data_IF_631078345270
#
_entry.id   IF_631078345270
#
_cell.length_a   1.000
_cell.length_b   1.000
_cell.length_c   1.000
_cell.angle_alpha   90.00
_cell.angle_beta   90.00
_cell.angle_gamma   90.00
#
_symmetry.space_group_name_H-M   'P 1'
#
loop_
_entity.id
_entity.type
_entity.pdbx_description
1 polymer ?
#
# COMPACT_ATOMS: atom_id res chain seq x y z
N UNK A 1 3.50 29.44 11.11
CA UNK A 1 3.77 28.19 12.02
C UNK A 1 3.21 26.86 10.90
N UNK A 2 3.78 25.65 11.01
CA UNK A 2 2.99 24.65 10.08
C UNK A 2 2.35 23.85 11.29
N UNK A 3 1.05 23.49 11.99
CA UNK A 3 0.99 22.97 12.66
C UNK A 3 1.31 21.30 12.74
N UNK A 4 1.76 20.79 13.62
CA UNK A 4 2.27 19.27 14.04
C UNK A 4 0.88 18.37 13.87
N UNK A 5 1.59 17.14 13.65
CA UNK A 5 0.63 16.15 13.48
C UNK A 5 -0.06 15.99 15.16
N UNK A 6 -0.83 15.22 15.42
CA UNK A 6 -2.03 15.47 16.06
C UNK A 6 -2.17 13.77 16.77
N UNK A 7 -2.78 13.23 17.58
CA UNK A 7 -3.19 11.85 18.56
C UNK A 7 -4.19 11.31 17.15
N UNK A 8 -4.70 11.82 16.48
CA UNK A 8 -5.63 10.87 15.49
C UNK A 8 -4.19 10.72 14.16
N UNK A 9 -3.90 11.61 13.63
CA UNK A 9 -2.39 11.21 12.84
C UNK A 9 -1.17 9.97 13.50
N UNK A 10 -1.29 10.17 14.96
CA UNK A 10 -0.46 9.76 15.34
C UNK A 10 -1.06 7.83 15.28
N UNK A 11 -2.28 7.77 15.37
CA UNK A 11 -3.16 6.62 15.26
C UNK A 11 -2.83 5.61 13.94
N UNK A 12 -3.38 6.54 12.66
CA UNK A 12 -3.18 6.18 12.08
C UNK A 12 -1.63 5.53 11.25
N UNK A 13 -0.41 6.07 11.80
CA UNK A 13 0.77 5.61 11.72
C UNK A 13 0.48 4.50 12.24
N UNK A 14 0.52 4.42 13.63
CA UNK A 14 0.40 3.00 14.41
C UNK A 14 -0.32 1.96 13.38
N UNK A 15 -1.28 1.76 12.46
CA UNK A 15 -2.52 1.47 12.16
C UNK A 15 -1.68 0.78 10.69
N UNK A 16 -0.58 1.38 9.89
CA UNK A 16 0.41 1.49 9.25
C UNK A 16 1.35 0.81 9.75
N UNK A 17 1.77 1.05 10.41
CA UNK A 17 3.39 0.33 11.26
C UNK A 17 2.81 -1.17 11.26
N UNK A 18 1.69 -1.38 12.15
CA UNK A 18 0.90 -2.71 12.46
C UNK A 18 1.03 -3.64 11.37
N UNK A 19 0.19 -2.95 10.26
CA UNK A 19 -0.40 -3.74 9.08
C UNK A 19 1.49 -4.06 7.83
N UNK A 20 2.11 -3.13 8.13
CA UNK A 20 3.16 -3.47 7.31
C UNK A 20 3.94 -4.49 7.95
N UNK A 21 4.24 -4.22 9.47
CA UNK A 21 4.84 -5.58 10.10
C UNK A 21 4.45 -6.88 9.78
N UNK A 22 3.06 -6.84 10.20
CA UNK A 22 1.96 -8.51 9.57
C UNK A 22 2.37 -8.58 8.27
N UNK A 23 2.36 -7.68 7.16
CA UNK A 23 3.43 -7.84 5.91
C UNK A 23 4.54 -8.49 5.64
N UNK A 24 5.24 -7.72 6.38
CA UNK A 24 6.72 -8.02 6.58
C UNK A 24 6.85 -9.61 6.69
N UNK A 25 6.04 -9.96 7.67
CA UNK A 25 6.34 -11.18 8.51
C UNK A 25 5.64 -11.80 7.47
N UNK A 26 4.64 -12.05 7.21
CA UNK A 26 3.87 -12.44 5.82
C UNK A 26 5.24 -12.79 4.84
N UNK A 27 5.83 -11.85 4.24
CA UNK A 27 6.43 -12.34 2.97
C UNK A 27 8.08 -13.22 3.61
N UNK A 28 8.68 -12.91 4.98
CA UNK A 28 9.72 -13.53 5.29
C UNK A 28 8.88 -14.97 5.38
N UNK A 29 7.81 -15.57 5.82
CA UNK A 29 7.43 -16.66 6.11
C UNK A 29 7.44 -17.48 4.74
N UNK A 30 7.26 -17.18 3.94
CA UNK A 30 6.98 -17.53 2.51
C UNK A 30 7.75 -18.56 2.08
N UNK A 31 7.54 -20.25 1.60
CA UNK A 31 8.76 -20.56 0.79
C UNK A 31 9.48 -20.45 -0.59
N UNK A 32 10.21 -20.43 -1.03
CA UNK A 32 10.37 -20.64 -2.31
C UNK A 32 9.55 -21.11 -3.53
N UNK A 33 8.97 -22.09 -3.00
CA UNK A 33 7.42 -22.68 -4.26
C UNK A 33 6.21 -21.35 -4.33
N UNK A 34 6.07 -21.38 -2.61
CA UNK A 34 4.88 -20.14 -2.20
C UNK A 34 4.99 -18.71 -3.03
N UNK A 35 6.53 -18.22 -3.02
CA UNK A 35 6.92 -17.23 -3.72
C UNK A 35 6.48 -16.92 -5.66
N UNK A 36 6.85 -17.85 -5.79
CA UNK A 36 6.35 -17.82 -7.13
C UNK A 36 4.98 -18.79 -7.67
N UNK A 37 4.34 -19.12 -6.26
CA UNK A 37 2.69 -19.35 -7.05
C UNK A 37 2.20 -18.23 -7.69
N UNK A 38 0.85 -18.77 -8.32
CA UNK A 38 0.15 -17.65 -8.57
C UNK A 38 -0.86 -17.21 -7.60
N UNK A 39 -1.07 -15.55 -7.70
CA UNK A 39 -2.01 -15.18 -6.62
C UNK A 39 -3.46 -15.46 -7.05
N UNK A 40 -4.24 -14.92 -5.91
CA UNK A 40 -5.92 -15.05 -6.08
C UNK A 40 -5.78 -14.04 -5.74
N UNK A 41 -7.18 -13.39 -6.34
CA UNK A 41 -7.98 -11.97 -6.24
C UNK A 41 -8.63 -12.32 -4.64
N UNK A 42 -8.49 -11.37 -3.85
CA UNK A 42 -8.99 -11.33 -2.23
C UNK A 42 -10.62 -11.19 -2.96
N UNK A 43 -11.42 -11.58 -2.22
CA UNK A 43 -12.67 -11.92 -2.31
C UNK A 43 -13.48 -10.48 -1.84
N UNK A 44 -13.17 -9.55 -1.32
CA UNK A 44 -13.34 -8.88 -0.39
C UNK A 44 -12.90 -7.05 -1.13
N UNK A 45 -12.05 -7.10 -2.11
CA UNK A 45 -11.16 -5.78 -2.25
C UNK A 45 -11.12 -5.72 -3.90
N UNK A 46 -10.92 -4.49 -4.42
CA UNK A 46 -10.55 -3.78 -5.38
C UNK A 46 -9.45 -4.31 -6.57
N UNK A 47 -9.01 -5.42 -6.25
CA UNK A 47 -7.73 -6.18 -6.76
C UNK A 47 -7.88 -7.08 -7.41
N UNK A 48 -8.80 -7.16 -8.53
CA UNK A 48 -8.91 -8.01 -9.68
C UNK A 48 -7.78 -8.31 -10.06
N UNK A 49 -6.71 -7.42 -10.20
CA UNK A 49 -5.69 -7.92 -10.59
C UNK A 49 -4.61 -8.38 -10.15
N UNK A 50 -4.42 -9.29 -9.04
CA UNK A 50 -3.52 -10.36 -8.73
C UNK A 50 -3.77 -11.67 -8.96
N UNK A 51 -4.92 -11.95 -9.61
CA UNK A 51 -4.89 -13.31 -10.02
C UNK A 51 -4.09 -13.88 -11.15
N UNK A 52 -3.57 -14.84 -11.03
CA UNK A 52 -2.43 -14.90 -12.27
C UNK A 52 -1.17 -14.55 -11.93
N UNK A 53 -0.58 -14.05 -11.22
CA UNK A 53 0.49 -13.03 -10.95
C UNK A 53 1.23 -13.66 -10.00
N UNK A 54 2.49 -13.66 -9.94
CA UNK A 54 3.41 -14.44 -8.96
C UNK A 54 3.11 -13.57 -7.74
N UNK A 55 3.32 -14.44 -7.00
CA UNK A 55 3.70 -13.98 -4.88
C UNK A 55 4.07 -13.30 -4.71
N UNK A 56 5.40 -13.37 -5.43
CA UNK A 56 7.01 -12.37 -5.01
C UNK A 56 6.61 -11.01 -6.16
N UNK A 57 5.63 -10.90 -7.17
CA UNK A 57 5.30 -9.84 -7.97
C UNK A 57 4.24 -9.19 -6.98
N UNK A 58 2.97 -9.53 -6.54
CA UNK A 58 1.99 -9.35 -5.82
C UNK A 58 3.25 -8.19 -4.49
N UNK A 59 3.50 -8.94 -3.65
CA UNK A 59 4.16 -8.81 -1.98
C UNK A 59 5.60 -7.34 -2.70
N UNK A 60 5.97 -7.45 -3.87
CA UNK A 60 6.90 -6.28 -4.37
C UNK A 60 5.70 -4.82 -4.89
N UNK A 61 4.90 -5.09 -5.46
CA UNK A 61 3.89 -4.29 -6.03
C UNK A 61 3.64 -3.40 -4.44
N UNK A 62 2.99 -4.30 -3.71
CA UNK A 62 2.66 -3.86 -2.01
C UNK A 62 3.69 -2.73 -1.75
N UNK A 63 5.01 -3.69 -1.39
CA UNK A 63 5.67 -2.82 -0.86
C UNK A 63 6.59 -1.51 -1.20
N UNK A 64 6.39 -1.20 -2.92
CA UNK A 64 6.74 -0.01 -3.73
C UNK A 64 5.44 1.22 -3.79
N UNK A 65 4.02 0.87 -3.23
CA UNK A 65 2.98 1.31 -3.59
C UNK A 65 3.15 2.39 -2.32
N UNK A 66 3.34 2.26 -1.10
CA UNK A 66 3.63 3.17 -0.17
C UNK A 66 4.04 4.62 -0.16
N UNK A 67 5.16 4.64 -1.01
CA UNK A 67 5.61 6.04 -1.44
C UNK A 67 4.79 6.52 -2.23
N UNK A 68 4.48 6.37 -3.28
CA UNK A 68 3.26 6.47 -4.14
C UNK A 68 2.18 7.35 -3.56
N UNK A 69 1.20 6.69 -3.02
CA UNK A 69 0.05 6.90 -1.87
C UNK A 69 0.36 8.44 -1.10
N UNK A 70 1.41 7.90 -0.33
CA UNK A 70 1.91 9.64 0.30
C UNK A 70 2.32 10.28 -0.26
N UNK A 71 2.63 10.76 -1.42
CA UNK A 71 3.12 11.62 -1.92
C UNK A 71 2.02 11.81 -2.76
N UNK A 72 0.80 11.13 -2.97
CA UNK A 72 -0.51 11.70 -3.29
C UNK A 72 -1.47 12.39 -2.09
N UNK A 73 -1.17 11.43 -1.50
CA UNK A 73 -1.56 12.54 0.04
C UNK A 73 -1.08 13.65 0.14
N UNK A 74 0.13 13.73 0.06
CA UNK A 74 0.93 15.44 0.28
C UNK A 74 0.48 16.01 -0.49
N UNK A 75 0.01 15.68 -1.66
CA UNK A 75 -0.23 16.41 -2.82
C UNK A 75 -1.43 16.89 -2.35
N UNK A 76 -2.85 16.49 -2.08
CA UNK A 76 -3.95 16.45 -1.32
C UNK A 76 -3.63 17.73 -0.35
N UNK A 77 -2.80 17.52 0.62
CA UNK A 77 -3.04 18.33 1.41
C UNK A 77 -2.15 19.91 1.14
N UNK A 78 -1.68 20.25 0.03
CA UNK A 78 -1.08 21.33 -0.32
C UNK A 78 -2.20 21.60 -1.27
N UNK A 79 -3.34 21.14 -1.62
CA UNK A 79 -4.57 21.54 -2.79
C UNK A 79 -4.00 21.37 -4.03
N UNK A 80 -3.27 20.25 -4.10
CA UNK A 80 -2.54 20.25 -5.57
C UNK A 80 -3.63 19.13 -6.29
N UNK A 81 -4.18 19.52 -7.50
CA UNK A 81 -4.85 18.92 -8.45
C UNK A 81 -4.53 16.93 -8.59
N UNK A 82 -4.97 16.04 -8.06
CA UNK A 82 -4.61 14.71 -8.61
C UNK A 82 -4.95 14.29 -9.65
N UNK A 83 -3.75 14.36 -10.84
CA UNK A 83 -4.21 13.72 -12.19
C UNK A 83 -4.52 12.67 -12.00
N UNK A 84 -5.03 12.01 -12.97
CA UNK A 84 -5.67 10.34 -13.04
C UNK A 84 -4.49 9.92 -13.44
N UNK A 85 -4.58 8.92 -13.02
CA UNK A 85 -3.15 8.01 -13.56
C UNK A 85 -3.99 6.74 -13.75
N UNK A 86 -3.49 5.92 -15.27
CA UNK A 86 -3.87 4.69 -15.40
C UNK A 86 -2.91 3.48 -14.82
N UNK A 87 -3.69 3.11 -13.71
CA UNK A 87 -3.15 2.58 -12.73
C UNK A 87 -3.24 0.93 -13.17
N UNK A 88 -4.18 0.98 -13.98
CA UNK A 88 -4.07 -0.65 -14.89
C UNK A 88 -2.79 -1.00 -15.79
N UNK A 89 -2.45 0.33 -16.06
CA UNK A 89 -1.02 0.22 -17.37
C UNK A 89 -0.03 0.21 -16.67
N UNK A 90 0.16 0.88 -15.13
CA UNK A 90 1.20 0.79 -14.27
C UNK A 90 1.38 -0.57 -13.93
N UNK A 91 0.19 -0.93 -12.56
CA UNK A 91 0.37 -2.47 -12.72
C UNK A 91 0.78 -3.43 -13.41
N UNK A 92 0.01 -3.36 -14.65
CA UNK A 92 0.20 -4.38 -15.93
C UNK A 92 1.79 -4.07 -15.94
N UNK A 93 2.36 -2.78 -16.53
CA UNK A 93 4.07 -2.84 -16.60
C UNK A 93 4.52 -3.48 -15.30
N UNK A 94 4.07 -2.87 -14.54
CA UNK A 94 5.44 -3.46 -13.42
C UNK A 94 5.48 -4.98 -13.08
N UNK A 95 4.10 -5.63 -13.13
CA UNK A 95 3.89 -7.18 -13.65
C UNK A 95 5.09 -8.06 -14.52
N UNK A 96 5.13 -7.09 -15.65
CA UNK A 96 6.06 -7.68 -16.64
C UNK A 96 7.31 -7.58 -16.62
N UNK A 97 7.46 -6.17 -15.91
CA UNK A 97 9.02 -5.84 -15.49
C UNK A 97 10.02 -6.33 -14.36
N UNK A 98 9.15 -7.20 -13.09
CA UNK A 98 9.54 -7.64 -12.07
C UNK A 98 9.22 -8.87 -12.12
N UNK A 99 9.17 -10.08 -13.10
CA UNK A 99 9.03 -11.31 -13.09
C UNK A 99 10.50 -12.15 -11.79
N UNK A 100 11.45 -11.27 -11.57
CA UNK A 100 12.57 -12.05 -11.52
C UNK A 100 12.83 -11.08 -9.59
N UNK A 101 11.58 -10.68 -9.25
CA UNK A 101 11.90 -9.87 -8.26
C UNK A 101 12.08 -10.90 -6.68
N UNK A 102 13.13 -10.74 -6.15
CA UNK A 102 13.58 -11.48 -4.73
C UNK A 102 12.81 -11.07 -3.29
N UNK A 103 13.03 -12.21 -2.29
CA UNK A 103 12.61 -11.94 -1.71
C UNK A 103 13.18 -10.67 -1.02
N UNK A 104 14.45 -10.61 -1.14
CA UNK A 104 15.36 -9.99 -0.17
C UNK A 104 15.28 -8.21 -0.38
N UNK A 105 14.60 -7.87 -1.65
CA UNK A 105 14.18 -6.96 -2.12
C UNK A 105 12.98 -6.19 -1.86
N UNK A 106 12.13 -6.98 -1.51
CA UNK A 106 11.14 -6.53 -1.55
C UNK A 106 11.04 -6.55 -0.21
N UNK A 107 11.46 -7.32 0.91
CA UNK A 107 12.32 -6.79 2.46
C UNK A 107 12.58 -5.62 2.88
N UNK A 108 13.81 -5.02 1.72
CA UNK A 108 14.48 -4.10 1.79
C UNK A 108 13.57 -2.61 1.98
N UNK A 109 13.40 -3.06 0.81
CA UNK A 109 11.44 -1.58 0.52
C UNK A 109 11.11 -1.97 1.61
N UNK A 110 10.62 -2.37 2.18
CA UNK A 110 9.43 -2.60 3.49
C UNK A 110 10.23 -1.79 4.27
N UNK A 111 11.39 -2.54 4.87
CA UNK A 111 12.40 -1.91 5.93
C UNK A 111 12.61 -0.25 5.47
N UNK A 112 12.74 0.20 4.53
CA UNK A 112 13.68 0.98 3.96
C UNK A 112 12.21 2.57 4.26
N UNK A 113 11.23 1.92 3.63
CA UNK A 113 9.95 2.26 3.21
C UNK A 113 9.21 3.13 4.58
N UNK A 114 9.18 1.96 5.41
CA UNK A 114 8.00 1.91 6.73
C UNK A 114 8.09 3.64 7.32
N UNK A 115 9.60 3.83 8.01
CA UNK A 115 9.88 4.73 8.87
C UNK A 115 9.42 5.66 8.19
N UNK A 116 9.59 6.32 7.23
CA UNK A 116 9.46 7.30 6.43
C UNK A 116 8.11 7.77 6.49
N UNK A 117 7.42 6.55 5.79
CA UNK A 117 5.42 6.81 5.69
C UNK A 117 5.09 6.83 7.15
N UNK A 118 5.44 5.97 7.70
CA UNK A 118 5.07 6.24 9.52
C UNK A 118 5.40 8.15 9.74
N UNK A 119 6.64 8.40 9.88
CA UNK A 119 6.81 9.85 10.23
C UNK A 119 5.89 10.65 9.03
N UNK A 120 5.57 10.74 7.78
CA UNK A 120 5.06 11.37 7.44
C UNK A 120 3.61 11.71 7.69
N UNK A 121 3.08 10.16 8.13
CA UNK A 121 1.29 10.15 8.58
C UNK A 121 1.47 10.64 9.70
N UNK A 122 2.36 10.75 10.96
CA UNK A 122 2.10 11.47 12.02
C UNK A 122 2.39 13.01 11.62
N UNK A 123 3.05 13.13 10.56
CA UNK A 123 2.96 14.83 10.61
C UNK A 123 2.29 15.76 10.25
N UNK A 124 0.74 15.13 9.98
CA UNK A 124 -0.16 15.34 9.20
C UNK A 124 -1.01 15.81 10.19
N UNK A 125 -1.41 17.69 10.01
CA UNK A 125 -2.26 17.93 11.41
C UNK A 125 -3.56 17.26 10.98
N UNK A 126 -4.58 16.76 11.95
CA UNK A 126 -5.19 16.42 12.60
C UNK A 126 -6.90 17.51 12.15
N UNK A 127 -6.42 18.64 12.18
CA UNK A 127 -7.44 19.52 11.53
C UNK A 127 -7.48 19.10 10.07
N UNK A 128 -6.40 18.76 9.42
CA UNK A 128 -6.59 18.57 7.69
C UNK A 128 -6.95 17.07 7.42
N UNK A 129 -7.31 16.02 8.04
CA UNK A 129 -8.01 14.52 8.25
C UNK A 129 -8.80 14.42 7.57
N UNK A 130 -9.93 15.58 8.09
CA UNK A 130 -11.71 15.21 7.52
C UNK A 130 -11.21 16.26 6.01
N UNK A 131 -10.77 16.96 5.41
CA UNK A 131 -10.58 17.78 4.61
C UNK A 131 -10.90 16.67 3.36
N UNK A 132 -11.76 17.03 2.44
CA UNK A 132 -12.31 16.40 1.11
C UNK A 132 -11.44 16.96 0.40
N UNK A 133 -11.29 16.31 -0.49
CA UNK A 133 -10.31 16.45 -1.90
C UNK A 133 -11.16 15.99 -3.37
N UNK A 134 -11.60 16.68 -4.40
CA UNK A 134 -11.74 15.23 -5.64
C UNK A 134 -10.55 14.05 -5.76
N UNK A 135 -11.45 12.83 -6.28
CA UNK A 135 -10.17 12.30 -6.48
C UNK A 135 -10.81 11.64 -7.75
N UNK A 136 -10.03 11.42 -8.56
CA UNK A 136 -10.40 10.29 -9.85
C UNK A 136 -11.73 9.58 -9.54
N UNK A 137 -11.54 8.40 -8.60
CA UNK A 137 -12.27 8.01 -7.77
C UNK A 137 -13.89 8.80 -6.70
N UNK A 138 -14.02 9.56 -7.00
CA UNK A 138 -14.85 10.66 -5.78
C UNK A 138 -14.32 11.44 -4.90
N UNK A 139 -15.06 12.26 -4.30
CA UNK A 139 -14.22 12.90 -2.96
C UNK A 139 -13.90 12.19 -2.30
N UNK A 140 -12.65 12.54 -1.32
CA UNK A 140 -12.55 11.45 -0.40
C UNK A 140 -12.08 12.56 0.10
N UNK A 141 -11.80 12.24 2.15
CA UNK A 141 -11.12 12.79 3.12
C UNK A 141 -9.53 12.23 2.92
N UNK A 142 -8.66 13.01 3.71
CA UNK A 142 -7.29 12.46 4.08
C UNK A 142 -7.66 11.00 5.03
N UNK A 143 -8.05 11.08 6.25
CA UNK A 143 -8.29 10.25 6.84
C UNK A 143 -8.89 8.68 5.27
N UNK A 144 -10.01 9.17 5.48
CA UNK A 144 -10.34 7.75 4.41
C UNK A 144 -9.39 7.35 3.17
N UNK A 145 -8.34 8.64 2.84
CA UNK A 145 -7.25 7.58 2.05
C UNK A 145 -6.40 6.97 2.46
N UNK A 146 -5.84 7.64 4.21
CA UNK A 146 -5.21 6.60 4.77
C UNK A 146 -5.88 5.41 5.44
N UNK A 147 -6.95 5.49 5.67
CA UNK A 147 -7.56 4.16 5.67
C UNK A 147 -7.63 2.99 4.41
N UNK A 148 -8.49 3.32 3.69
CA UNK A 148 -8.42 2.24 2.42
C UNK A 148 -7.33 2.56 1.58
N UNK A 149 -6.90 3.13 1.02
CA UNK A 149 -5.77 3.57 0.22
C UNK A 149 -4.63 3.46 0.34
N UNK A 150 -4.06 3.90 1.73
CA UNK A 150 -2.98 3.08 2.17
C UNK A 150 -2.98 1.90 2.71
N UNK A 151 -3.31 1.82 4.16
CA UNK A 151 -3.28 0.81 4.56
C UNK A 151 -4.39 -0.37 4.18
N UNK A 152 -5.35 -0.03 3.57
CA UNK A 152 -6.33 -1.11 2.84
C UNK A 152 -5.95 -1.58 2.00
N UNK A 153 -4.75 -1.08 1.21
CA UNK A 153 -4.06 -1.72 -0.46
C UNK A 153 -3.44 -2.52 0.52
N UNK A 154 -2.02 -2.08 1.49
CA UNK A 154 -1.27 -3.29 2.01
C UNK A 154 -2.41 -4.23 2.69
N UNK A 155 -3.05 -4.58 2.91
CA UNK A 155 -4.12 -5.55 3.47
C UNK A 155 -4.50 -6.60 2.63
N UNK A 156 -5.05 -5.64 1.41
CA UNK A 156 -5.89 -5.87 0.45
C UNK A 156 -4.72 -7.66 -0.16
N UNK A 157 -3.61 -7.12 -0.69
CA UNK A 157 -2.56 -7.67 -1.22
C UNK A 157 -2.15 -8.46 0.28
N UNK A 158 -1.94 -8.55 1.02
CA UNK A 158 -1.73 -9.19 2.19
C UNK A 158 -2.76 -10.75 2.24
N UNK A 159 -4.01 -10.26 1.93
CA UNK A 159 -5.47 -11.52 1.59
C UNK A 159 -5.17 -12.10 0.32
N UNK A 160 -4.75 -11.32 -0.56
CA UNK A 160 -4.54 -11.93 -1.97
C UNK A 160 -3.08 -13.61 -2.33
N UNK A 161 -2.17 -12.60 -1.11
CA UNK A 161 -1.35 -13.63 -0.93
C UNK A 161 -1.39 -14.75 0.30
N UNK A 162 -2.34 -14.81 0.88
CA UNK A 162 -2.65 -15.39 1.92
C UNK A 162 -3.52 -16.42 1.36
N UNK A 163 -4.51 -16.00 0.15
CA UNK A 163 -5.43 -16.85 -0.47
C UNK A 163 -4.69 -17.60 -1.61
N UNK A 164 -3.66 -17.45 -2.11
CA UNK A 164 -2.85 -18.10 -2.48
C UNK A 164 -2.03 -19.05 -2.46
N UNK A 165 -1.15 -19.03 -0.90
CA UNK A 165 -0.74 -19.72 -0.44
C UNK A 165 -1.53 -21.08 0.26
N UNK A 166 -2.94 -20.80 0.74
CA UNK A 166 -3.54 -21.62 1.10
C UNK A 166 -4.46 -22.49 0.72
N UNK A 167 -4.84 -22.47 -1.11
CA UNK A 167 -5.02 -23.70 -1.90
C UNK A 167 -3.57 -24.36 -2.20
N UNK A 168 -4.37 -26.07 -1.96
CA UNK A 168 -3.74 -26.98 -2.13
C UNK A 168 -3.22 -27.63 -3.49
#
# INVERSE_FOLDING_TARGET
MKEAGGPRSAHYATQFEAAQQEFTRLVEALTEEQWHRAGQNYPKQFNEEDEGRPVGVIAHHAAISGPFIIGRIQGMLEGRPLAPVDMRAVNARHADEQTDVTREQVLDVLRTTQPQIAAAVRAIPDSQLDQSRDTPAGPMSVAQRLDRVLIGHLRSHQGSIEAAILLK
#
